data_IF_245762240445
#
_entry.id   IF_245762240445
#
_cell.length_a   1.000
_cell.length_b   1.000
_cell.length_c   1.000
_cell.angle_alpha   90.00
_cell.angle_beta   90.00
_cell.angle_gamma   90.00
#
_symmetry.space_group_name_H-M   'P 1'
#
loop_
_entity.id
_entity.type
_entity.pdbx_description
1 polymer ?
#
# COMPACT_ATOMS: atom_id res chain seq x y z
N UNK A 1 5.12 22.75 -9.07
CA UNK A 1 5.81 22.01 -8.52
C UNK A 1 7.06 21.28 -9.53
N UNK A 2 8.20 21.70 -9.95
CA UNK A 2 8.67 20.92 -11.11
C UNK A 2 9.83 19.87 -10.06
N UNK A 3 8.78 18.54 -10.45
CA UNK A 3 9.70 17.42 -9.92
C UNK A 3 10.91 17.45 -9.96
N UNK A 4 11.73 16.71 -9.29
CA UNK A 4 13.42 16.12 -9.62
C UNK A 4 14.13 15.88 -10.79
N UNK A 5 14.40 16.91 -11.60
CA UNK A 5 14.82 16.19 -13.11
C UNK A 5 15.89 15.16 -13.07
N UNK A 6 15.31 13.73 -13.64
CA UNK A 6 16.10 12.46 -13.94
C UNK A 6 17.41 12.66 -14.22
N UNK A 7 18.60 11.61 -13.65
CA UNK A 7 19.43 11.57 -13.91
C UNK A 7 20.10 11.71 -15.32
N UNK A 8 19.22 11.13 -16.50
CA UNK A 8 19.04 11.14 -17.37
C UNK A 8 18.08 11.48 -18.20
N UNK A 9 17.84 12.86 -19.22
CA UNK A 9 17.25 12.69 -20.33
C UNK A 9 16.48 12.00 -20.78
N UNK A 10 14.92 11.75 -20.98
CA UNK A 10 14.14 11.05 -21.02
C UNK A 10 14.77 10.45 -22.86
N UNK A 11 14.97 11.73 -23.52
CA UNK A 11 14.98 11.50 -25.06
C UNK A 11 16.45 10.51 -25.21
N UNK A 12 17.71 10.65 -24.33
CA UNK A 12 18.62 9.35 -24.65
C UNK A 12 18.33 8.51 -24.26
N UNK A 13 17.57 7.92 -23.78
CA UNK A 13 16.93 6.87 -23.03
C UNK A 13 16.33 6.30 -24.19
N UNK A 14 15.37 6.55 -24.58
CA UNK A 14 14.52 6.46 -26.09
C UNK A 14 15.46 5.89 -27.02
N UNK A 15 16.51 7.12 -27.36
CA UNK A 15 17.52 6.62 -28.59
C UNK A 15 18.35 5.75 -27.92
N UNK A 16 18.69 5.83 -27.06
CA UNK A 16 19.58 4.19 -27.25
C UNK A 16 18.88 3.31 -27.30
N UNK A 17 17.63 2.89 -26.74
CA UNK A 17 16.61 1.82 -26.91
C UNK A 17 16.67 1.71 -27.89
N UNK A 18 16.26 2.24 -29.19
CA UNK A 18 16.27 2.50 -30.41
C UNK A 18 17.51 1.76 -31.30
N UNK A 19 18.19 2.87 -30.68
CA UNK A 19 19.58 1.55 -31.62
C UNK A 19 19.72 0.31 -31.00
N UNK A 20 19.65 -0.53 -30.02
CA UNK A 20 19.42 -1.79 -29.62
C UNK A 20 18.16 -2.29 -30.11
N UNK A 21 17.17 -2.19 -31.10
CA UNK A 21 15.87 -2.35 -30.88
C UNK A 21 15.42 -3.71 -31.53
N UNK A 22 16.34 -3.89 -32.62
CA UNK A 22 16.32 -5.59 -33.05
C UNK A 22 16.45 -6.50 -32.06
N UNK A 23 17.92 -5.76 -30.90
CA UNK A 23 18.10 -7.09 -29.54
C UNK A 23 16.72 -6.76 -28.36
N UNK A 24 16.13 -5.51 -28.79
CA UNK A 24 15.35 -5.50 -27.63
C UNK A 24 13.88 -5.81 -27.85
N UNK A 25 13.59 -6.00 -29.23
CA UNK A 25 11.97 -6.28 -29.52
C UNK A 25 12.48 -7.99 -30.48
N UNK A 26 11.95 -8.95 -29.93
CA UNK A 26 11.85 -9.99 -30.38
C UNK A 26 10.97 -10.52 -30.89
N UNK A 27 10.63 -11.28 -31.86
CA UNK A 27 8.74 -12.09 -32.25
C UNK A 27 9.13 -13.31 -31.74
N UNK A 28 8.23 -14.19 -31.07
CA UNK A 28 7.94 -15.26 -31.36
C UNK A 28 7.58 -15.97 -32.19
N UNK A 29 7.23 -17.50 -32.46
CA UNK A 29 7.12 -18.15 -33.67
C UNK A 29 5.35 -18.36 -33.93
N UNK A 30 4.90 -17.16 -33.07
CA UNK A 30 3.35 -16.65 -33.61
C UNK A 30 3.69 -15.20 -34.50
N UNK A 31 4.43 -14.95 -34.31
CA UNK A 31 4.75 -13.37 -34.81
C UNK A 31 4.64 -12.25 -34.39
N UNK A 32 3.90 -12.88 -32.46
CA UNK A 32 3.88 -12.01 -31.97
C UNK A 32 5.42 -10.98 -30.84
N UNK A 33 5.28 -9.36 -30.97
CA UNK A 33 6.27 -8.76 -30.60
C UNK A 33 6.36 -8.68 -28.81
N UNK A 34 7.16 -9.08 -28.59
CA UNK A 34 7.77 -8.93 -27.21
C UNK A 34 9.04 -8.35 -26.74
N UNK A 35 9.14 -7.85 -25.49
CA UNK A 35 9.95 -6.80 -25.13
C UNK A 35 11.50 -8.14 -24.10
N UNK A 36 12.79 -8.56 -24.55
CA UNK A 36 13.39 -9.37 -23.55
C UNK A 36 13.06 -9.13 -22.26
N UNK A 37 13.41 -10.19 -21.16
CA UNK A 37 13.58 -9.99 -20.14
C UNK A 37 14.68 -9.31 -19.24
N UNK A 38 14.15 -8.48 -18.18
CA UNK A 38 15.40 -7.62 -17.19
C UNK A 38 16.57 -8.45 -17.05
N UNK A 39 16.42 -9.38 -17.34
CA UNK A 39 18.12 -10.43 -17.27
C UNK A 39 18.77 -10.31 -18.67
N UNK A 40 18.44 -10.17 -19.72
CA UNK A 40 18.47 -10.10 -20.94
C UNK A 40 20.14 -8.97 -20.67
N UNK A 41 21.55 -9.31 -21.52
CA UNK A 41 22.65 -8.73 -21.59
C UNK A 41 21.79 -7.54 -22.22
N UNK A 42 21.72 -7.03 -23.28
CA UNK A 42 20.89 -5.91 -23.88
C UNK A 42 20.93 -4.92 -22.87
N UNK A 43 20.37 -5.14 -21.65
CA UNK A 43 20.02 -3.78 -20.78
C UNK A 43 21.51 -3.53 -20.32
N UNK A 44 22.44 -4.75 -20.39
CA UNK A 44 23.59 -4.15 -19.30
C UNK A 44 24.44 -3.34 -21.05
N UNK A 45 24.29 -3.53 -22.07
CA UNK A 45 24.62 -2.64 -23.04
C UNK A 45 24.11 -1.97 -23.42
N UNK A 46 22.91 -1.33 -23.12
CA UNK A 46 22.35 0.07 -22.94
C UNK A 46 22.65 0.75 -21.99
N UNK A 47 22.89 0.01 -20.67
CA UNK A 47 23.71 0.91 -19.85
C UNK A 47 25.32 1.55 -19.94
N UNK A 48 25.51 0.94 -20.79
CA UNK A 48 26.81 1.11 -21.19
C UNK A 48 26.58 2.19 -22.05
N UNK A 49 25.88 2.16 -23.17
CA UNK A 49 26.11 3.66 -24.27
C UNK A 49 24.93 4.41 -23.74
N UNK A 50 24.52 4.45 -22.38
CA UNK A 50 24.22 5.74 -22.06
C UNK A 50 25.46 6.50 -21.05
N UNK A 51 26.29 5.46 -20.80
CA UNK A 51 27.48 6.11 -19.32
C UNK A 51 26.99 5.44 -18.10
N UNK A 52 26.60 4.90 -17.82
CA UNK A 52 26.22 3.89 -16.64
C UNK A 52 25.40 4.95 -16.03
N UNK A 53 24.91 5.95 -16.98
CA UNK A 53 23.68 6.76 -15.49
C UNK A 53 22.34 6.42 -15.12
N UNK A 54 22.06 5.18 -15.61
CA UNK A 54 20.80 4.14 -15.06
C UNK A 54 21.44 2.75 -15.37
N UNK A 55 21.10 2.20 -14.31
CA UNK A 55 20.73 0.83 -13.73
C UNK A 55 20.08 -0.14 -15.04
N UNK A 56 20.40 -1.32 -15.15
CA UNK A 56 19.59 -2.27 -16.35
C UNK A 56 18.15 -2.38 -16.19
N UNK A 57 17.86 -2.88 -15.09
CA UNK A 57 16.66 -2.36 -14.73
C UNK A 57 15.44 -1.74 -14.78
N UNK A 58 16.07 -0.84 -15.00
CA UNK A 58 15.26 0.71 -14.45
C UNK A 58 14.89 0.85 -15.81
N UNK A 59 15.88 0.36 -17.14
CA UNK A 59 16.12 0.68 -18.50
C UNK A 59 14.77 -0.15 -19.13
N UNK A 60 14.89 -1.49 -18.71
CA UNK A 60 13.44 -2.93 -18.52
C UNK A 60 12.55 -2.17 -18.40
N UNK A 61 12.60 -1.24 -16.67
CA UNK A 61 11.56 -0.41 -16.84
C UNK A 61 10.80 0.44 -16.96
N UNK A 62 11.45 1.23 -17.75
CA UNK A 62 11.23 2.45 -18.36
C UNK A 62 10.38 1.98 -19.90
N UNK A 63 11.04 0.91 -20.43
CA UNK A 63 11.05 0.77 -21.45
C UNK A 63 9.12 -0.23 -21.21
N UNK A 64 9.30 -1.66 -20.61
CA UNK A 64 8.05 -2.02 -20.16
C UNK A 64 7.06 -1.26 -19.72
N UNK A 65 7.18 -0.57 -19.38
CA UNK A 65 5.98 0.85 -18.86
C UNK A 65 5.59 1.80 -19.70
N UNK A 66 6.11 1.74 -20.95
CA UNK A 66 5.50 2.28 -22.06
C UNK A 66 5.72 4.07 -21.55
N UNK A 67 7.26 4.03 -21.10
CA UNK A 67 6.87 5.76 -20.16
C UNK A 67 7.36 6.25 -21.68
N UNK A 68 7.18 7.66 -21.89
CA UNK A 68 7.28 8.64 -22.80
C UNK A 68 7.01 7.95 -24.35
N UNK A 69 6.17 7.13 -24.60
CA UNK A 69 5.55 6.69 -25.92
C UNK A 69 6.87 5.75 -26.79
N UNK A 70 7.33 5.03 -25.84
CA UNK A 70 8.44 4.22 -26.31
C UNK A 70 8.46 3.32 -26.97
N UNK A 71 6.76 2.46 -26.31
CA UNK A 71 6.34 1.33 -27.30
C UNK A 71 6.09 1.61 -28.61
N UNK A 72 5.48 2.87 -28.70
CA UNK A 72 5.10 3.20 -30.44
C UNK A 72 6.13 3.35 -31.12
N UNK A 73 7.25 3.87 -30.34
CA UNK A 73 8.60 4.26 -31.09
C UNK A 73 8.83 2.54 -31.58
N UNK A 74 9.05 1.34 -30.71
CA UNK A 74 9.12 0.44 -31.12
C UNK A 74 8.70 -0.53 -31.94
N UNK A 75 7.32 -0.30 -31.77
CA UNK A 75 6.58 -0.86 -33.27
C UNK A 75 5.37 -1.19 -32.75
N UNK A 76 4.51 -1.69 -31.31
CA UNK A 76 4.06 -1.74 -30.62
C UNK A 76 2.15 -1.21 -31.47
N UNK A 77 1.81 -1.70 -31.19
CA UNK A 77 0.11 -1.31 -31.97
C UNK A 77 -0.05 -0.75 -31.25
N UNK A 78 -1.02 0.61 -30.81
CA UNK A 78 -1.99 1.49 -29.73
C UNK A 78 -3.18 0.37 -29.01
N UNK A 79 -3.36 -0.72 -29.36
CA UNK A 79 -4.66 -1.54 -28.67
C UNK A 79 -3.89 -2.13 -27.57
N UNK A 80 -2.46 -1.90 -26.98
CA UNK A 80 -2.14 -2.51 -26.19
C UNK A 80 -2.63 -1.87 -24.25
N UNK A 81 -4.24 -1.43 -24.57
CA UNK A 81 -4.59 -1.51 -22.84
C UNK A 81 -5.04 -2.51 -22.75
N UNK A 82 -3.51 -3.05 -21.97
CA UNK A 82 -3.65 -4.34 -20.57
C UNK A 82 -5.34 -4.01 -19.84
N UNK A 83 -5.91 -4.56 -20.19
CA UNK A 83 -7.10 -4.51 -19.32
C UNK A 83 -6.39 -4.84 -17.88
N UNK A 84 -7.17 -3.47 -17.33
CA UNK A 84 -6.90 -3.63 -15.53
C UNK A 84 -8.03 -3.96 -15.50
N UNK A 85 -8.10 -5.52 -15.36
CA UNK A 85 -8.70 -6.34 -14.20
C UNK A 85 -7.65 -6.09 -12.92
N UNK A 86 -8.89 -5.13 -11.55
CA UNK A 86 -8.24 -5.32 -10.60
C UNK A 86 -7.71 -6.97 -10.13
N UNK A 87 -6.19 -6.93 -10.76
CA UNK A 87 -5.80 -8.43 -10.51
C UNK A 87 -5.03 -7.42 -8.92
N UNK A 88 -5.48 -8.00 -7.82
CA UNK A 88 -5.12 -8.26 -6.57
C UNK A 88 -3.73 -8.48 -6.91
N UNK A 89 -2.56 -7.71 -6.51
CA UNK A 89 -1.29 -7.54 -7.00
C UNK A 89 -0.54 -8.61 -6.12
N UNK A 90 -0.41 -9.90 -6.84
CA UNK A 90 0.50 -10.95 -6.42
C UNK A 90 1.53 -9.97 -5.77
N UNK A 91 1.87 -10.55 -4.15
CA UNK A 91 3.01 -10.47 -3.11
C UNK A 91 4.47 -11.20 -4.37
N UNK A 92 4.80 -10.37 -5.18
CA UNK A 92 5.86 -11.09 -5.91
C UNK A 92 6.45 -12.01 -4.89
N UNK A 93 7.08 -13.01 -5.02
CA UNK A 93 7.56 -13.81 -4.51
C UNK A 93 9.16 -13.15 -4.85
N UNK A 94 9.63 -12.96 -3.74
CA UNK A 94 11.38 -12.26 -3.46
C UNK A 94 12.16 -13.89 -4.32
N UNK A 95 12.26 -14.02 -5.22
CA UNK A 95 13.13 -15.48 -5.97
C UNK A 95 13.98 -14.72 -6.70
N UNK A 96 14.64 -13.78 -5.51
CA UNK A 96 16.24 -13.86 -5.78
C UNK A 96 17.09 -14.65 -5.28
N UNK A 97 17.24 -15.96 -5.54
CA UNK A 97 18.10 -17.05 -5.51
C UNK A 97 19.54 -16.28 -6.20
N UNK A 98 19.92 -15.72 -4.75
CA UNK A 98 21.41 -15.40 -4.54
C UNK A 98 21.37 -16.29 -3.03
N UNK A 99 22.56 -17.20 -3.57
CA UNK A 99 23.22 -18.32 -2.71
C UNK A 99 24.00 -18.13 -2.16
N UNK A 100 23.77 -16.92 -0.72
CA UNK A 100 24.37 -16.20 0.64
C UNK A 100 24.17 -17.40 1.29
N UNK A 101 24.76 -18.38 1.96
CA UNK A 101 24.97 -19.01 3.29
C UNK A 101 25.48 -18.08 3.69
N UNK A 102 25.00 -17.18 4.49
CA UNK A 102 25.96 -16.25 5.71
C UNK A 102 26.45 -16.90 6.64
N UNK A 103 27.73 -17.57 6.48
CA UNK A 103 28.43 -17.94 7.37
C UNK A 103 28.43 -16.80 8.32
N UNK A 104 28.80 -17.26 9.72
CA UNK A 104 28.88 -16.45 10.82
C UNK A 104 30.19 -15.80 10.77
N UNK A 105 30.43 -14.78 9.70
CA UNK A 105 31.89 -14.54 10.36
C UNK A 105 31.84 -13.97 11.60
N UNK A 106 33.00 -14.39 11.97
CA UNK A 106 33.59 -14.85 13.92
C UNK A 106 33.62 -12.97 13.83
N UNK A 107 33.63 -11.80 13.47
CA UNK A 107 33.44 -10.41 13.64
C UNK A 107 32.70 -9.87 14.43
N UNK A 108 31.47 -10.17 14.63
CA UNK A 108 29.93 -10.04 14.83
C UNK A 108 30.09 -10.14 16.08
N UNK A 109 30.96 -10.91 16.33
CA UNK A 109 30.99 -11.62 18.92
C UNK A 109 31.02 -10.47 19.72
N UNK A 110 31.43 -8.92 18.71
CA UNK A 110 31.93 -8.11 19.93
C UNK A 110 30.07 -6.89 19.89
N UNK A 111 28.96 -7.05 19.41
CA UNK A 111 28.22 -6.27 19.07
C UNK A 111 26.82 -6.36 20.07
N UNK A 112 26.63 -5.60 20.39
CA UNK A 112 25.80 -6.10 21.89
C UNK A 112 24.68 -7.02 21.44
N UNK A 113 24.14 -7.92 21.82
CA UNK A 113 23.38 -8.78 21.53
C UNK A 113 21.91 -8.44 22.60
N UNK A 114 20.96 -8.86 22.48
CA UNK A 114 19.33 -8.89 23.36
C UNK A 114 19.04 -10.36 23.12
N UNK A 115 18.57 -10.97 23.89
CA UNK A 115 17.93 -12.47 24.00
C UNK A 115 16.78 -12.18 24.68
N UNK A 116 15.32 -12.80 24.05
CA UNK A 116 14.27 -12.34 24.60
C UNK A 116 13.09 -13.42 24.27
N UNK A 117 11.97 -13.60 24.85
CA UNK A 117 11.28 -14.19 24.64
C UNK A 117 9.34 -13.50 24.05
N UNK A 118 9.08 -13.95 22.62
CA UNK A 118 7.63 -13.35 22.32
C UNK A 118 7.02 -14.64 22.79
N UNK A 119 6.00 -14.18 23.96
CA UNK A 119 4.60 -15.15 24.19
C UNK A 119 3.55 -14.99 23.67
N UNK A 120 2.94 -15.72 22.49
CA UNK A 120 1.98 -15.15 21.64
C UNK A 120 0.56 -15.92 22.90
N UNK A 121 -0.43 -15.31 22.67
CA UNK A 121 -1.88 -15.99 22.95
C UNK A 121 -2.35 -16.98 22.33
N UNK A 122 -3.18 -17.44 22.04
CA UNK A 122 -3.76 -18.22 21.36
C UNK A 122 -4.41 -17.66 20.05
N UNK A 123 -4.80 -16.59 20.63
CA UNK A 123 -5.63 -15.38 19.22
C UNK A 123 -4.47 -15.15 18.08
N UNK A 124 -3.56 -14.28 18.74
CA UNK A 124 -2.79 -14.48 18.14
C UNK A 124 -1.79 -15.41 17.20
N UNK A 125 -1.50 -16.46 17.67
CA UNK A 125 -1.30 -17.92 17.37
C UNK A 125 -1.83 -18.21 16.00
N UNK A 126 -3.33 -18.13 15.99
CA UNK A 126 -4.20 -18.30 14.60
C UNK A 126 -3.98 -17.72 13.41
N UNK A 127 -3.48 -15.92 14.30
CA UNK A 127 -3.54 -15.59 13.26
C UNK A 127 -1.66 -15.58 12.44
N UNK A 128 -1.38 -16.24 13.13
CA UNK A 128 0.29 -16.34 12.48
C UNK A 128 0.63 -17.54 12.58
N UNK A 129 -0.16 -18.73 12.96
CA UNK A 129 -0.16 -20.52 12.58
C UNK A 129 0.42 -20.39 10.83
N UNK A 130 1.55 -21.08 10.71
CA UNK A 130 2.11 -21.86 9.25
C UNK A 130 1.11 -22.45 8.43
N UNK A 131 0.06 -21.87 7.13
CA UNK A 131 -0.49 -22.44 6.79
C UNK A 131 -0.38 -23.05 5.40
N UNK A 132 -0.91 -24.46 5.12
CA UNK A 132 -0.47 -25.11 3.69
C UNK A 132 -0.66 -24.59 2.31
N UNK A 133 0.20 -24.31 1.51
CA UNK A 133 -0.26 -23.17 0.10
C UNK A 133 0.29 -24.33 -0.90
N UNK A 134 -0.61 -24.57 -1.79
CA UNK A 134 -0.23 -25.71 -2.81
C UNK A 134 -0.07 -24.34 -4.32
N UNK A 135 1.21 -24.67 -5.01
CA UNK A 135 1.54 -23.53 -5.90
C UNK A 135 1.61 -24.91 -6.92
N UNK A 136 0.77 -24.29 -8.13
CA UNK A 136 0.78 -25.21 -9.70
C UNK A 136 2.23 -25.05 -10.32
N UNK A 137 2.62 -26.10 -10.42
CA UNK A 137 4.19 -25.92 -11.13
C UNK A 137 3.54 -25.86 -12.74
N UNK A 138 4.23 -24.94 -13.48
CA UNK A 138 3.85 -24.78 -14.86
C UNK A 138 5.94 -25.43 -15.28
N UNK A 139 6.00 -26.18 -15.59
CA UNK A 139 7.16 -27.17 -15.56
C UNK A 139 7.33 -27.72 -17.00
N UNK A 140 7.19 -27.71 -18.07
CA UNK A 140 7.26 -28.36 -19.30
C UNK A 140 7.60 -29.96 -19.13
N UNK A 141 9.16 -29.66 -17.82
CA UNK A 141 9.89 -31.23 -18.08
C UNK A 141 9.67 -32.51 -17.44
N UNK A 142 8.25 -31.75 -16.45
CA UNK A 142 7.90 -32.68 -15.37
C UNK A 142 6.29 -32.79 -15.74
N UNK A 143 5.55 -33.44 -16.32
CA UNK A 143 4.32 -33.07 -16.69
C UNK A 143 3.38 -33.92 -15.53
N UNK A 144 3.62 -34.85 -15.26
CA UNK A 144 3.53 -35.80 -13.88
C UNK A 144 3.16 -34.89 -12.66
N UNK A 145 3.87 -33.83 -11.99
CA UNK A 145 3.53 -33.12 -11.20
C UNK A 145 3.20 -31.87 -11.02
N UNK A 146 1.99 -31.61 -10.96
CA UNK A 146 1.30 -30.25 -11.17
C UNK A 146 0.89 -29.82 -10.25
N UNK A 147 1.63 -30.18 -8.79
CA UNK A 147 1.54 -29.19 -7.53
C UNK A 147 2.15 -29.81 -6.52
N UNK A 148 2.73 -28.18 -5.83
CA UNK A 148 3.67 -29.03 -4.47
C UNK A 148 3.11 -27.96 -3.82
N UNK A 149 3.22 -28.15 -2.51
CA UNK A 149 2.82 -27.98 -1.48
C UNK A 149 3.96 -27.38 -0.34
N UNK A 150 3.31 -26.31 0.27
CA UNK A 150 4.99 -26.08 1.29
C UNK A 150 3.83 -24.87 2.28
N UNK A 151 4.33 -25.16 3.60
CA UNK A 151 3.94 -24.84 4.68
C UNK A 151 4.65 -22.79 4.52
N UNK A 152 3.52 -22.13 5.07
CA UNK A 152 4.21 -20.39 5.05
C UNK A 152 3.07 -19.43 6.22
N UNK A 153 3.98 -19.04 6.42
CA UNK A 153 3.25 -17.79 7.34
C UNK A 153 2.23 -16.96 6.57
N UNK A 154 1.11 -17.07 7.36
CA UNK A 154 0.18 -16.19 6.48
C UNK A 154 0.77 -14.50 5.91
N UNK A 155 0.88 -14.23 4.68
CA UNK A 155 0.96 -12.93 4.21
C UNK A 155 -0.04 -12.10 4.62
N UNK A 156 0.85 -10.98 5.48
CA UNK A 156 0.49 -9.45 5.63
C UNK A 156 0.27 -9.68 7.42
N UNK A 157 0.08 -10.89 7.70
CA UNK A 157 -0.45 -10.79 9.15
C UNK A 157 0.29 -10.91 10.49
N UNK A 158 1.47 -11.87 9.82
CA UNK A 158 2.27 -12.42 11.01
C UNK A 158 3.24 -11.07 11.44
N UNK A 159 4.00 -9.96 10.59
CA UNK A 159 5.01 -9.34 10.26
C UNK A 159 4.42 -8.25 11.43
N UNK A 160 3.70 -7.49 11.44
CA UNK A 160 2.86 -6.83 12.46
C UNK A 160 2.71 -7.25 14.10
N UNK A 161 2.47 -8.31 13.84
CA UNK A 161 2.31 -9.08 15.28
C UNK A 161 3.92 -9.19 15.82
N UNK A 162 4.94 -9.35 15.38
CA UNK A 162 5.57 -9.36 15.90
C UNK A 162 6.46 -8.10 15.64
N UNK A 163 6.43 -7.17 15.04
CA UNK A 163 6.92 -6.04 15.22
C UNK A 163 6.05 -4.93 16.81
N UNK A 164 4.67 -5.57 17.03
CA UNK A 164 4.60 -4.86 18.65
C UNK A 164 4.90 -5.67 19.73
N UNK A 165 5.49 -7.11 19.46
CA UNK A 165 5.71 -7.91 20.18
C UNK A 165 7.61 -7.47 20.65
N UNK A 166 7.86 -6.92 19.53
CA UNK A 166 9.40 -6.21 19.53
C UNK A 166 9.51 -4.72 20.08
N UNK A 167 8.42 -3.77 19.90
CA UNK A 167 8.45 -2.85 20.81
C UNK A 167 7.54 -2.56 21.95
N UNK A 168 6.83 -4.03 22.54
CA UNK A 168 6.40 -4.07 23.68
C UNK A 168 7.74 -4.52 24.75
N UNK A 169 8.60 -4.70 24.01
CA UNK A 169 9.84 -5.50 24.77
C UNK A 169 11.02 -4.67 25.12
N UNK A 170 11.20 -3.72 24.31
CA UNK A 170 12.30 -2.76 23.84
C UNK A 170 11.99 -1.13 23.76
N UNK A 171 10.91 -0.51 23.15
CA UNK A 171 10.66 0.69 23.31
C UNK A 171 11.90 1.04 22.29
N UNK A 172 12.07 0.44 21.74
CA UNK A 172 13.45 1.19 20.64
C UNK A 172 12.61 1.77 19.26
N UNK A 173 13.24 2.75 18.58
CA UNK A 173 13.09 3.20 17.77
C UNK A 173 12.86 2.67 16.36
N UNK A 174 13.51 1.50 16.22
CA UNK A 174 13.93 0.31 15.00
C UNK A 174 13.10 0.36 14.41
N UNK A 175 13.25 0.31 12.97
CA UNK A 175 11.98 0.52 11.96
C UNK A 175 12.38 -1.43 11.17
N UNK A 176 11.65 -2.06 11.71
CA UNK A 176 12.68 -4.07 11.53
C UNK A 176 11.47 -4.09 10.30
N UNK A 177 12.41 -4.49 9.27
CA UNK A 177 11.27 -4.91 7.77
C UNK A 177 11.87 -6.78 8.47
N UNK A 178 10.51 -7.24 8.45
CA UNK A 178 10.71 -8.85 8.22
C UNK A 178 11.16 -9.17 6.69
N UNK A 179 11.97 -10.54 6.50
CA UNK A 179 12.36 -10.31 5.33
C UNK A 179 12.04 -12.20 4.93
N UNK A 180 12.00 -13.13 6.09
CA UNK A 180 12.10 -14.69 5.52
C UNK A 180 11.41 -14.90 7.04
N UNK A 181 10.21 -15.76 6.61
CA UNK A 181 9.68 -16.56 7.55
C UNK A 181 9.81 -18.22 7.29
N UNK A 182 10.76 -18.65 7.10
CA UNK A 182 10.73 -20.11 7.13
C UNK A 182 10.46 -21.17 7.90
N UNK A 183 9.59 -22.22 7.24
CA UNK A 183 8.47 -23.10 8.19
C UNK A 183 9.07 -24.23 7.35
N UNK A 184 9.57 -25.09 8.78
CA UNK A 184 9.85 -26.75 8.87
C UNK A 184 9.48 -27.46 9.42
N UNK A 185 8.26 -27.99 9.35
CA UNK A 185 6.94 -28.64 9.73
C UNK A 185 7.91 -29.85 10.51
N UNK A 186 9.02 -30.98 9.84
CA UNK A 186 9.43 -32.01 10.59
C UNK A 186 10.90 -31.36 11.01
N UNK A 187 11.59 -30.26 11.12
CA UNK A 187 13.08 -29.98 10.67
C UNK A 187 12.70 -29.98 12.84
N UNK A 188 14.60 -29.92 12.74
CA UNK A 188 14.90 -29.45 14.57
C UNK A 188 13.98 -28.02 14.75
N UNK A 189 13.70 -27.37 13.82
CA UNK A 189 12.97 -25.88 13.96
C UNK A 189 11.79 -25.74 13.66
N UNK A 190 10.32 -25.52 14.35
CA UNK A 190 9.48 -25.48 13.50
C UNK A 190 9.32 -24.02 12.80
N UNK A 191 9.82 -22.97 13.06
CA UNK A 191 10.01 -21.77 12.91
C UNK A 191 10.59 -21.40 12.30
N UNK A 192 11.77 -20.27 12.04
CA UNK A 192 12.73 -19.23 11.50
C UNK A 192 12.24 -18.14 10.73
N UNK A 193 12.70 -17.06 11.61
CA UNK A 193 12.13 -15.68 11.44
C UNK A 193 13.15 -15.13 11.22
N UNK A 194 13.45 -14.16 10.36
CA UNK A 194 15.00 -13.20 10.01
C UNK A 194 14.46 -11.73 9.87
N UNK A 195 14.95 -10.94 10.57
CA UNK A 195 14.49 -9.30 9.83
C UNK A 195 15.44 -8.85 10.11
N UNK A 196 15.64 -7.41 9.58
CA UNK A 196 16.32 -6.14 10.03
C UNK A 196 15.74 -4.84 9.85
N UNK A 197 16.70 -4.01 11.10
CA UNK A 197 16.29 -2.64 11.70
C UNK A 197 16.92 -1.71 9.63
N UNK A 198 15.83 -1.34 9.08
CA UNK A 198 16.37 -0.60 8.00
C UNK A 198 17.16 0.36 8.40
N UNK A 199 17.32 1.28 9.62
CA UNK A 199 18.22 2.75 10.04
C UNK A 199 19.03 2.33 10.00
N UNK A 200 19.48 1.32 11.71
CA UNK A 200 20.63 0.74 11.79
C UNK A 200 20.92 -0.44 11.90
N UNK A 201 20.82 -1.46 10.56
CA UNK A 201 21.08 -2.49 10.15
C UNK A 201 21.09 -3.74 10.84
N UNK A 202 20.73 -3.59 12.67
CA UNK A 202 20.72 -4.82 13.44
C UNK A 202 19.59 -5.42 13.20
N UNK A 203 20.03 -7.11 13.47
CA UNK A 203 19.43 -7.94 13.22
C UNK A 203 18.39 -8.49 13.80
N UNK A 204 17.22 -8.97 13.49
CA UNK A 204 16.61 -9.91 14.51
C UNK A 204 16.43 -11.43 13.77
N UNK A 205 16.74 -12.15 14.98
CA UNK A 205 15.94 -13.44 14.21
C UNK A 205 15.14 -14.33 15.39
N UNK A 206 14.13 -14.89 15.24
CA UNK A 206 13.39 -15.60 15.68
C UNK A 206 13.49 -17.05 15.36
N UNK A 207 12.97 -18.07 16.44
CA UNK A 207 13.15 -19.16 16.39
C UNK A 207 12.14 -19.81 17.27
N UNK A 208 10.99 -20.73 16.49
CA UNK A 208 10.09 -21.70 17.54
C UNK A 208 10.73 -22.84 17.20
N UNK A 209 10.89 -23.57 18.45
CA UNK A 209 11.14 -24.88 17.92
C UNK A 209 10.64 -26.39 17.46
N UNK A 210 9.73 -26.19 18.42
CA UNK A 210 8.70 -27.69 18.41
C UNK A 210 7.60 -26.72 17.84
N UNK A 211 6.65 -27.53 17.30
CA UNK A 211 5.11 -26.94 17.04
C UNK A 211 4.22 -27.05 17.67
N UNK A 212 3.56 -25.71 18.05
CA UNK A 212 2.88 -25.88 19.47
C UNK A 212 1.62 -27.04 19.26
N UNK A 213 1.36 -27.93 20.46
CA UNK A 213 0.30 -28.44 20.53
C UNK A 213 -1.20 -27.87 20.77
N UNK A 214 -2.39 -27.80 20.14
CA UNK A 214 -3.90 -26.69 20.03
C UNK A 214 -3.80 -26.48 21.48
N UNK A 215 -4.13 -24.96 21.04
CA UNK A 215 -4.47 -24.35 22.48
C UNK A 215 -3.22 -23.80 23.47
N UNK A 216 -2.21 -24.30 23.07
CA UNK A 216 -0.97 -23.72 24.08
C UNK A 216 0.00 -22.73 23.64
N UNK A 217 0.26 -21.81 24.75
CA UNK A 217 1.19 -20.57 24.55
C UNK A 217 2.46 -20.62 23.28
N UNK A 218 2.42 -19.79 22.81
CA UNK A 218 3.79 -20.30 21.75
C UNK A 218 4.71 -19.56 22.42
N UNK A 219 5.78 -19.93 22.23
CA UNK A 219 7.22 -19.17 22.80
C UNK A 219 8.06 -19.34 21.46
N UNK A 220 8.72 -17.23 21.37
CA UNK A 220 9.47 -17.21 20.05
C UNK A 220 10.75 -17.07 21.06
N UNK A 221 11.64 -17.77 20.61
CA UNK A 221 13.15 -17.74 21.20
C UNK A 221 13.87 -16.03 19.99
N UNK A 222 13.72 -15.31 20.74
CA UNK A 222 14.56 -14.05 19.79
C UNK A 222 15.64 -13.56 19.92
N UNK A 223 16.58 -13.25 19.08
CA UNK A 223 17.87 -12.41 19.61
C UNK A 223 17.80 -11.38 18.42
N UNK A 224 18.51 -10.63 18.90
CA UNK A 224 18.49 -9.51 18.41
C UNK A 224 19.28 -8.41 18.82
N UNK A 225 20.57 -8.64 17.81
CA UNK A 225 21.94 -7.98 17.62
C UNK A 225 22.26 -6.97 16.60
N UNK A 226 23.49 -5.79 17.25
CA UNK A 226 23.70 -4.77 16.15
C UNK A 226 23.70 -3.43 17.34
N UNK A 227 23.83 -2.75 16.41
CA UNK A 227 24.19 -0.83 17.06
C UNK A 227 22.75 -0.34 17.35
N UNK A 228 21.81 -1.03 17.51
CA UNK A 228 20.58 -0.88 18.00
C UNK A 228 20.62 0.22 19.29
N UNK A 229 21.55 0.51 19.57
CA UNK A 229 21.96 1.13 20.49
C UNK A 229 22.51 3.13 20.02
N UNK A 230 22.52 3.40 18.65
CA UNK A 230 22.94 3.98 18.23
C UNK A 230 21.41 5.40 17.79
N UNK A 231 21.93 6.54 18.41
CA UNK A 231 20.45 7.18 18.00
C UNK A 231 20.30 7.20 16.41
N UNK A 232 18.89 6.64 16.34
CA UNK A 232 18.60 6.65 14.53
C UNK A 232 18.54 7.90 14.14
N UNK A 233 19.23 8.52 13.44
CA UNK A 233 19.05 9.78 12.36
C UNK A 233 18.06 9.81 11.64
N UNK A 234 17.62 9.02 11.48
CA UNK A 234 15.97 9.15 10.51
C UNK A 234 15.02 8.07 11.62
N UNK A 235 14.04 9.07 11.58
CA UNK A 235 12.33 8.13 11.96
C UNK A 235 11.93 7.79 10.36
N UNK A 236 12.27 6.73 10.73
CA UNK A 236 11.73 5.84 9.23
C UNK A 236 10.25 4.97 9.99
N UNK A 237 9.21 5.01 9.31
CA UNK A 237 7.95 4.19 9.72
C UNK A 237 7.48 3.52 8.95
N UNK A 238 7.42 1.89 9.79
CA UNK A 238 6.84 0.59 9.12
C UNK A 238 5.87 0.74 7.64
N UNK A 239 5.30 0.06 7.15
CA UNK A 239 4.12 0.17 6.20
C UNK A 239 3.25 -0.35 6.94
N UNK A 240 2.24 0.26 7.04
CA UNK A 240 1.05 -0.45 7.58
C UNK A 240 0.66 -1.72 6.12
N UNK A 241 0.29 -2.81 7.05
CA UNK A 241 -0.29 -3.74 6.33
C UNK A 241 -1.18 -4.48 7.40
N UNK A 242 -2.17 -5.54 6.43
CA UNK A 242 -2.88 -6.14 7.11
C UNK A 242 -3.80 -5.83 7.76
N UNK A 243 -3.82 -6.30 9.77
CA UNK A 243 -5.00 -6.04 10.42
C UNK A 243 -4.62 -4.39 10.61
N UNK A 244 -3.16 -3.80 10.82
CA UNK A 244 -2.55 -2.95 11.23
C UNK A 244 -3.11 -1.33 10.33
N UNK A 245 -3.66 -1.91 9.16
CA UNK A 245 -4.38 -1.42 7.51
C UNK A 245 -5.80 -1.07 8.03
N UNK A 246 -6.08 -2.16 8.29
CA UNK A 246 -7.29 -2.67 8.62
C UNK A 246 -8.67 -1.99 9.51
N UNK A 247 -7.04 -1.69 10.74
CA UNK A 247 -7.87 -1.42 11.97
C UNK A 247 -7.74 1.00 11.42
N UNK A 248 -6.40 1.03 10.80
CA UNK A 248 -6.47 2.44 10.40
C UNK A 248 -7.74 3.03 9.44
N UNK A 249 -8.22 1.84 8.40
CA UNK A 249 -9.04 1.96 7.90
C UNK A 249 -10.79 1.98 8.47
N UNK A 250 -10.46 1.29 9.27
CA UNK A 250 -12.17 1.33 9.77
C UNK A 250 -11.93 2.68 10.87
N UNK A 251 -11.13 3.44 11.62
CA UNK A 251 -11.05 4.72 12.45
C UNK A 251 -11.27 5.89 11.75
N UNK A 252 -10.20 5.65 10.35
CA UNK A 252 -10.54 7.13 9.65
C UNK A 252 -11.29 7.20 8.78
N UNK A 253 -12.40 6.28 8.34
CA UNK A 253 -12.94 6.04 7.08
C UNK A 253 -14.44 6.21 7.59
N UNK A 254 -14.37 5.16 8.27
CA UNK A 254 -15.86 4.45 9.01
C UNK A 254 -16.29 5.25 10.18
N UNK A 255 -15.32 5.63 11.44
CA UNK A 255 -16.12 6.12 12.39
C UNK A 255 -15.38 8.03 12.34
N UNK A 256 -15.06 8.23 11.41
CA UNK A 256 -14.80 9.48 10.42
C UNK A 256 -13.74 10.24 11.17
N UNK A 257 -12.40 9.74 12.27
CA UNK A 257 -11.79 10.50 12.69
C UNK A 257 -10.78 11.27 11.80
N UNK A 258 -10.07 11.69 12.42
CA UNK A 258 -9.02 12.53 11.72
C UNK A 258 -7.78 11.71 11.46
N UNK A 259 -6.60 11.96 10.42
CA UNK A 259 -5.75 11.10 10.56
C UNK A 259 -4.35 11.51 11.83
N UNK A 260 -4.55 12.73 12.44
CA UNK A 260 -4.08 13.86 13.17
C UNK A 260 -4.67 12.64 14.85
N UNK A 261 -5.84 12.77 14.69
CA UNK A 261 -6.55 12.12 16.51
C UNK A 261 -6.35 10.66 15.90
N UNK A 262 -6.30 10.04 15.37
CA UNK A 262 -6.23 8.65 14.93
C UNK A 262 -4.48 8.38 15.50
N UNK A 263 -3.29 9.06 15.17
CA UNK A 263 -1.98 9.05 15.58
C UNK A 263 -2.07 9.64 16.93
N UNK A 264 -2.77 10.14 17.74
CA UNK A 264 -2.72 10.59 18.89
C UNK A 264 -2.74 9.42 19.59
N UNK A 265 -4.46 8.75 19.56
CA UNK A 265 -5.15 7.81 19.99
C UNK A 265 -3.72 6.40 20.29
N UNK A 266 -2.86 6.05 19.03
CA UNK A 266 -1.88 5.00 18.92
C UNK A 266 -0.76 5.50 19.44
N UNK A 267 -0.39 7.15 20.01
CA UNK A 267 0.68 7.29 20.48
C UNK A 267 0.14 7.52 22.01
N UNK A 268 -0.61 7.59 22.83
CA UNK A 268 -1.33 7.56 24.12
C UNK A 268 -1.07 5.71 23.89
N UNK A 269 -1.64 5.00 23.31
CA UNK A 269 -1.35 3.70 23.35
C UNK A 269 0.08 2.65 23.57
N UNK A 270 1.17 3.41 23.01
CA UNK A 270 2.76 2.72 22.48
C UNK A 270 3.49 3.68 22.91
N UNK A 271 3.23 4.88 23.07
CA UNK A 271 4.65 5.76 23.63
C UNK A 271 4.26 6.18 25.14
N UNK A 272 4.72 5.58 26.31
CA UNK A 272 5.64 6.09 27.41
C UNK A 272 6.21 7.17 27.18
N UNK A 273 5.93 8.03 28.66
CA UNK A 273 6.87 9.45 28.88
C UNK A 273 7.92 8.98 28.86
N UNK A 274 8.68 10.01 27.79
CA UNK A 274 10.65 10.04 27.30
C UNK A 274 10.57 8.88 26.56
N UNK A 275 9.69 7.56 26.13
CA UNK A 275 10.22 7.18 24.98
C UNK A 275 9.95 7.81 23.47
N UNK A 276 11.06 7.54 22.69
CA UNK A 276 11.00 7.65 21.63
C UNK A 276 9.54 7.57 20.52
N UNK A 277 9.43 8.25 19.27
CA UNK A 277 8.08 8.17 18.44
C UNK A 277 8.46 6.62 17.76
N UNK A 278 7.69 5.78 18.11
CA UNK A 278 7.80 4.12 17.11
C UNK A 278 7.56 4.41 16.09
N UNK A 279 8.41 3.28 15.41
CA UNK A 279 8.11 3.06 13.71
C UNK A 279 6.75 2.69 13.59
N UNK A 280 6.41 1.73 14.63
CA UNK A 280 4.56 1.22 14.25
C UNK A 280 3.87 2.52 14.08
N UNK A 281 3.86 3.67 14.14
CA UNK A 281 2.81 4.44 14.31
C UNK A 281 3.06 5.25 13.21
N UNK A 282 1.84 4.93 11.77
CA UNK A 282 2.00 5.72 10.74
C UNK A 282 1.65 7.24 10.55
N UNK A 283 2.99 7.85 9.49
CA UNK A 283 3.01 9.36 9.29
C UNK A 283 1.62 9.55 8.90
N UNK A 284 1.05 10.55 8.95
CA UNK A 284 -0.41 11.52 8.36
C UNK A 284 -0.41 11.49 7.35
N UNK A 285 1.12 11.68 6.33
CA UNK A 285 0.60 11.65 4.87
C UNK A 285 0.07 10.18 4.31
N UNK A 286 0.91 9.42 4.98
CA UNK A 286 0.20 7.81 4.51
C UNK A 286 -0.98 7.43 5.23
N UNK A 287 -1.85 8.08 6.05
CA UNK A 287 -3.00 8.35 6.54
C UNK A 287 -3.74 8.88 5.88
N UNK A 288 -3.42 9.80 4.99
CA UNK A 288 -4.36 10.52 4.03
C UNK A 288 -4.44 10.13 2.84
N UNK A 289 -3.15 9.20 2.38
CA UNK A 289 -3.45 8.52 0.91
C UNK A 289 -3.70 7.43 1.25
N UNK A 290 -3.83 6.91 2.37
CA UNK A 290 -4.81 5.92 2.61
C UNK A 290 -6.38 6.13 2.47
N UNK A 291 -7.15 6.91 3.30
CA UNK A 291 -8.29 7.62 2.81
C UNK A 291 -8.82 7.81 1.60
N UNK A 292 -7.88 8.73 0.97
CA UNK A 292 -7.93 8.82 -0.45
C UNK A 292 -8.40 7.72 -1.38
N UNK A 293 -7.22 6.96 -0.78
CA UNK A 293 -7.61 5.71 -1.91
C UNK A 293 -9.04 4.79 -1.30
N UNK A 294 -9.02 4.75 -0.39
CA UNK A 294 -10.92 3.86 -0.23
C UNK A 294 -11.83 5.01 -0.09
N UNK A 295 -11.49 6.12 -0.58
CA UNK A 295 -12.63 7.25 -0.18
C UNK A 295 -13.05 7.14 -1.81
N UNK A 296 -11.95 7.04 -2.90
CA UNK A 296 -11.86 7.02 -4.12
C UNK A 296 -12.71 5.95 -4.98
N UNK A 297 -11.78 4.42 -4.15
CA UNK A 297 -12.25 3.02 -4.41
C UNK A 297 -14.27 3.15 -3.93
N UNK A 298 -14.50 3.90 -3.29
CA UNK A 298 -15.87 3.66 -2.61
C UNK A 298 -16.45 4.74 -4.00
N UNK A 299 -16.30 5.33 -4.81
CA UNK A 299 -17.52 6.16 -5.59
C UNK A 299 -18.07 5.18 -6.63
N UNK A 300 -18.74 5.66 -7.12
CA UNK A 300 -19.96 4.84 -8.17
C UNK A 300 -19.30 5.40 -9.46
N UNK A 301 -18.85 6.30 -9.78
CA UNK A 301 -17.87 6.62 -10.75
C UNK A 301 -17.10 7.24 -10.42
N UNK A 302 -15.63 7.49 -11.57
CA UNK A 302 -14.60 8.33 -11.53
C UNK A 302 -14.64 10.05 -11.90
N UNK A 303 -15.84 10.18 -12.53
CA UNK A 303 -16.38 11.44 -13.09
C UNK A 303 -17.05 11.61 -11.43
N UNK A 304 -17.28 13.01 -11.32
CA UNK A 304 -17.80 13.37 -10.32
C UNK A 304 -19.56 13.51 -10.81
N UNK A 305 -19.92 13.91 -11.85
CA UNK A 305 -21.14 14.66 -12.31
C UNK A 305 -22.05 12.92 -12.75
N UNK A 306 -21.07 11.82 -13.36
CA UNK A 306 -21.90 10.31 -13.72
C UNK A 306 -21.98 10.05 -12.25
N UNK A 307 -20.93 10.04 -11.39
CA UNK A 307 -21.40 9.64 -9.87
C UNK A 307 -22.62 10.28 -9.45
N UNK A 308 -22.63 11.58 -9.83
CA UNK A 308 -24.40 12.29 -8.78
C UNK A 308 -25.19 11.60 -9.39
N UNK A 309 -25.74 11.93 -10.90
CA UNK A 309 -26.39 11.46 -12.00
C UNK A 309 -26.58 9.86 -11.53
N UNK A 310 -25.69 8.92 -11.07
CA UNK A 310 -25.92 7.71 -10.82
C UNK A 310 -26.91 7.23 -9.57
N UNK A 311 -26.06 8.19 -8.76
CA UNK A 311 -26.86 8.45 -7.16
C UNK A 311 -28.09 8.38 -7.36
N UNK A 312 -28.66 9.87 -8.18
CA UNK A 312 -29.88 10.44 -8.93
C UNK A 312 -31.33 9.02 -8.45
N UNK A 313 -30.67 7.89 -8.76
CA UNK A 313 -31.08 6.78 -9.26
C UNK A 313 -30.95 5.83 -8.15
N UNK A 314 -30.77 5.56 -7.39
CA UNK A 314 -30.00 4.34 -6.29
C UNK A 314 -31.44 5.01 -5.45
N UNK A 315 -32.01 4.25 -4.79
CA UNK A 315 -33.24 3.85 -3.89
C UNK A 315 -32.71 4.53 -2.80
N UNK A 316 -31.19 4.95 -2.23
CA UNK A 316 -30.96 5.61 -0.90
C UNK A 316 -31.13 7.37 -0.67
N UNK A 317 -31.04 7.69 -2.66
CA UNK A 317 -30.73 9.31 -2.60
C UNK A 317 -32.03 9.54 -3.57
N UNK A 318 -32.95 8.91 -4.50
CA UNK A 318 -34.00 9.38 -5.20
C UNK A 318 -34.63 10.18 -4.84
N UNK A 319 -34.92 10.20 -3.32
CA UNK A 319 -35.91 11.19 -2.50
C UNK A 319 -34.72 12.27 -1.85
N UNK A 320 -33.44 12.32 -2.19
CA UNK A 320 -32.48 13.53 -1.40
C UNK A 320 -32.06 13.91 -2.64
N UNK A 321 -31.53 13.47 -3.84
CA UNK A 321 -31.00 14.56 -5.09
C UNK A 321 -32.15 14.68 -6.03
N UNK A 322 -32.86 16.17 -6.09
CA UNK A 322 -33.92 16.31 -6.77
C UNK A 322 -33.00 16.88 -8.19
N UNK A 323 -32.50 17.28 -8.13
CA UNK A 323 -32.06 18.05 -9.86
C UNK A 323 -30.13 18.13 -9.56
N UNK A 324 -29.72 18.24 -10.67
CA UNK A 324 -28.32 18.06 -11.08
C UNK A 324 -28.37 19.26 -12.72
N UNK A 325 -27.68 20.71 -12.52
CA UNK A 325 -27.20 20.77 -13.32
C UNK A 325 -25.77 21.03 -13.94
N UNK A 326 -25.20 20.49 -15.54
CA UNK A 326 -24.06 20.58 -15.25
C UNK A 326 -24.00 22.11 -15.67
N UNK A 327 -24.13 22.76 -16.42
CA UNK A 327 -23.54 23.77 -17.29
C UNK A 327 -24.56 25.25 -16.94
N UNK A 328 -24.69 25.87 -15.71
CA UNK A 328 -23.54 26.34 -14.76
C UNK A 328 -23.87 24.66 -13.99
N UNK A 329 -23.21 24.67 -13.11
CA UNK A 329 -23.58 23.47 -12.23
C UNK A 329 -23.86 23.85 -11.16
N UNK A 330 -25.22 23.26 -10.74
CA UNK A 330 -25.69 22.93 -9.95
C UNK A 330 -25.72 22.10 -8.95
N UNK A 331 -26.38 21.57 -7.41
CA UNK A 331 -27.31 20.17 -6.79
C UNK A 331 -28.33 20.52 -6.14
N UNK A 332 -29.37 20.38 -6.35
CA UNK A 332 -30.89 20.83 -5.59
C UNK A 332 -31.15 19.33 -4.79
N UNK A 333 -31.09 19.90 -3.39
CA UNK A 333 -30.85 18.51 -2.76
C UNK A 333 -31.33 18.66 -0.91
N UNK A 334 -32.58 18.01 -0.82
CA UNK A 334 -32.75 18.04 0.68
C UNK A 334 -33.65 16.90 0.93
N UNK A 335 -33.80 16.34 2.18
CA UNK A 335 -34.30 15.28 2.76
C UNK A 335 -35.74 15.29 3.13
N UNK A 336 -36.73 14.04 3.26
CA UNK A 336 -37.84 14.41 3.64
C UNK A 336 -38.48 14.77 5.19
N UNK A 337 -37.45 14.98 5.86
CA UNK A 337 -37.39 15.40 7.44
C UNK A 337 -36.98 16.71 7.19
N UNK A 338 -35.96 17.16 6.37
CA UNK A 338 -35.99 18.74 6.30
C UNK A 338 -37.17 19.52 5.97
N UNK A 339 -37.69 18.89 4.97
CA UNK A 339 -39.20 19.34 4.47
C UNK A 339 -40.16 19.27 5.76
N UNK A 340 -40.67 18.05 6.47
CA UNK A 340 -41.45 18.06 7.34
C UNK A 340 -41.10 19.08 8.85
N UNK A 341 -39.76 19.47 9.00
CA UNK A 341 -39.22 20.57 9.71
C UNK A 341 -40.17 21.74 9.57
N UNK A 342 -39.82 22.09 8.38
CA UNK A 342 -40.05 23.28 7.72
C UNK A 342 -41.77 23.31 7.52
N UNK A 343 -42.15 22.63 7.39
CA UNK A 343 -43.46 22.14 7.02
C UNK A 343 -44.02 23.00 8.26
N UNK A 344 -44.10 22.10 9.98
CA UNK A 344 -44.18 22.11 11.26
C UNK A 344 -43.95 23.13 11.49
N UNK A 345 -42.72 23.98 11.28
CA UNK A 345 -42.36 25.12 11.59
C UNK A 345 -43.36 26.14 11.42
N UNK A 346 -43.56 26.26 10.00
CA UNK A 346 -44.24 27.55 9.03
C UNK A 346 -45.60 27.51 9.64
N UNK A 347 -45.83 26.10 10.52
CA UNK A 347 -47.91 26.17 11.15
C UNK A 347 -47.66 27.35 12.22
N UNK A 348 -46.86 27.48 12.66
CA UNK A 348 -46.57 28.23 14.26
C UNK A 348 -46.49 29.47 14.08
N UNK A 349 -45.55 29.88 13.16
CA UNK A 349 -45.19 31.58 12.92
C UNK A 349 -44.66 31.73 11.49
N UNK A 350 -44.22 33.24 11.48
CA UNK A 350 -43.37 33.27 9.94
C UNK A 350 -41.79 33.30 10.24
N UNK A 351 -41.32 32.54 9.31
CA UNK A 351 -39.93 32.10 9.21
C UNK A 351 -39.36 33.38 8.51
N UNK A 352 -38.16 33.77 8.80
CA UNK A 352 -37.56 34.09 8.46
C UNK A 352 -36.47 33.13 7.76
N UNK A 353 -35.93 33.51 6.67
CA UNK A 353 -35.29 32.92 6.24
C UNK A 353 -33.85 33.09 5.87
N UNK A 354 -32.81 32.50 6.21
CA UNK A 354 -31.65 33.00 6.49
C UNK A 354 -30.73 32.40 5.30
N UNK A 355 -30.19 32.99 4.31
CA UNK A 355 -29.38 32.09 3.18
C UNK A 355 -27.50 32.45 3.63
N UNK A 356 -26.93 31.03 4.50
CA UNK A 356 -25.99 31.21 4.19
C UNK A 356 -25.04 30.77 2.89
N UNK A 357 -23.83 30.95 2.76
CA UNK A 357 -23.40 30.74 1.29
C UNK A 357 -21.92 30.36 1.82
N UNK A 358 -21.53 28.92 2.41
CA UNK A 358 -19.91 29.22 2.18
C UNK A 358 -19.86 28.57 1.03
N UNK A 359 -18.33 28.90 1.39
CA UNK A 359 -17.29 28.32 -0.14
C UNK A 359 -16.25 27.50 0.66
N UNK A 360 -15.51 26.80 0.17
CA UNK A 360 -14.21 25.70 0.16
C UNK A 360 -14.33 24.25 0.63
N UNK A 361 -15.87 24.07 0.98
CA UNK A 361 -16.27 23.10 1.56
C UNK A 361 -16.52 22.06 0.44
N UNK A 362 -16.38 22.38 -1.08
CA UNK A 362 -16.73 21.18 -2.25
C UNK A 362 -15.61 21.61 -2.90
N UNK A 363 -14.95 20.47 -3.42
CA UNK A 363 -13.87 20.27 -4.03
C UNK A 363 -13.63 20.75 -5.07
N UNK A 364 -13.56 21.39 -5.81
CA UNK A 364 -13.80 21.38 -7.37
C UNK A 364 -13.11 20.04 -8.72
N UNK A 365 -13.96 19.85 -9.34
CA UNK A 365 -13.89 18.54 -9.74
C UNK A 365 -13.73 19.19 -11.65
N UNK A 366 -13.53 18.21 -12.52
CA UNK A 366 -13.81 18.56 -13.91
C UNK A 366 -15.15 18.15 -14.66
N UNK A 367 -15.87 19.49 -15.01
CA UNK A 367 -17.00 18.98 -15.72
C UNK A 367 -16.71 18.47 -17.03
N UNK A 368 -17.65 17.69 -17.38
CA UNK A 368 -17.74 16.97 -18.92
C UNK A 368 -16.00 16.88 -19.53
N UNK A 369 -15.37 16.25 -18.39
CA UNK A 369 -13.62 15.92 -18.64
C UNK A 369 -12.89 16.91 -19.30
N UNK A 370 -13.19 18.39 -19.25
CA UNK A 370 -12.88 19.09 -20.05
C UNK A 370 -12.62 20.78 -19.32
N UNK A 371 -13.97 21.20 -18.58
CA UNK A 371 -13.44 22.88 -17.37
C UNK A 371 -13.83 21.98 -15.77
N UNK A 372 -12.77 22.70 -15.59
CA UNK A 372 -12.46 22.33 -13.54
C UNK A 372 -13.75 23.57 -13.46
N UNK A 373 -14.40 22.72 -12.30
CA UNK A 373 -15.57 24.19 -11.95
C UNK A 373 -14.47 25.33 -11.11
N UNK A 374 -15.42 26.24 -11.21
CA UNK A 374 -15.00 27.17 -10.81
C UNK A 374 -15.07 27.36 -8.93
N UNK A 375 -15.36 28.70 -7.97
CA UNK A 375 -15.38 27.80 -6.72
C UNK A 375 -17.10 27.94 -6.61
N UNK A 376 -17.97 26.39 -6.17
CA UNK A 376 -18.72 26.04 -6.00
C UNK A 376 -19.05 26.17 -4.38
N UNK A 377 -20.21 27.25 -4.60
CA UNK A 377 -21.01 27.48 -2.73
C UNK A 377 -21.97 26.27 -2.42
N UNK A 378 -22.24 26.04 -1.44
CA UNK A 378 -23.34 25.00 -0.76
C UNK A 378 -23.67 26.47 -0.20
N UNK A 379 -24.95 26.42 -0.31
CA UNK A 379 -26.26 27.40 0.06
C UNK A 379 -27.22 26.93 1.02
N UNK A 380 -27.24 27.04 2.46
CA UNK A 380 -27.54 26.18 3.20
C UNK A 380 -28.77 27.62 3.88
N UNK A 381 -30.16 27.13 3.61
CA UNK A 381 -31.51 28.09 4.39
C UNK A 381 -31.47 27.55 5.72
N UNK A 382 -30.94 28.20 6.66
CA UNK A 382 -31.32 28.68 8.15
C UNK A 382 -33.11 29.04 8.14
N UNK A 383 -34.07 28.47 8.90
CA UNK A 383 -35.11 28.94 9.69
C UNK A 383 -35.40 29.13 10.99
N UNK A 384 -35.34 30.28 11.84
CA UNK A 384 -35.14 30.80 13.02
C UNK A 384 -36.26 31.53 13.76
N UNK A 385 -36.67 31.03 14.50
CA UNK A 385 -37.78 31.84 15.13
C UNK A 385 -37.63 32.99 15.48
N UNK A 386 -38.54 33.99 15.79
CA UNK A 386 -38.33 35.31 15.54
C UNK A 386 -38.51 35.63 17.22
#
# INVERSE_FOLDING_TARGET
MVGRKGAVPPSDIIDAVLTFKERVVLKNEKNEMYIVAATNQVWTDIRLYIGDRMSSNAIHTFVQKGRHGIMEKLGFPLKFKQSCEIVHTPILPDDEESPDDYSSNDEDDALPCKKFVFTFSSEEWDQIQPQEKVFKLTDKSRPMQSTRSYYVLPKGTWTPILAEHFWAHFQLPCCLSFRRGKVYPSGSVYIRVVGRCSVCDSRFNGTVFDKPPGGAKVLMHCTFRGNFQEAHKTTKKRRMIGPAMEKAISSICVDGLSSETYREREAVRLIKTGAPDPSLIPSGNSLRILKSQVTAGSRRHEDTLTSLALMKQEDDFKNIIHDIGCDPFYLHYHCADQIKIYRNYRKGSRPRLIIDATGSVVKKFLKLSKQKTSSIFLYEGLVYDS
#
